data_IF_741088633302
#
_entry.id   IF_741088633302
#
_cell.length_a   1.000
_cell.length_b   1.000
_cell.length_c   1.000
_cell.angle_alpha   90.00
_cell.angle_beta   90.00
_cell.angle_gamma   90.00
#
_symmetry.space_group_name_H-M   'P 1'
#
loop_
_entity.id
_entity.type
_entity.pdbx_description
1 polymer ?
#
# COMPACT_ATOMS: atom_id res chain seq x y z
N UNK A 1 -16.29 20.51 27.51
CA UNK A 1 -16.60 19.01 27.12
C UNK A 1 -14.80 18.20 27.37
N UNK A 2 -15.23 16.76 28.33
CA UNK A 2 -14.26 16.07 28.13
C UNK A 2 -13.94 15.51 27.21
N UNK A 3 -12.43 15.40 26.50
CA UNK A 3 -11.96 14.74 25.76
C UNK A 3 -11.02 13.35 26.12
N UNK A 4 -11.22 12.62 25.43
CA UNK A 4 -10.54 11.39 25.14
C UNK A 4 -9.12 11.54 25.09
N UNK A 5 -8.52 12.08 24.39
CA UNK A 5 -6.84 12.32 24.20
C UNK A 5 -6.91 13.89 23.87
N UNK A 6 -5.79 14.42 23.99
CA UNK A 6 -5.47 15.79 23.49
C UNK A 6 -4.05 15.93 23.36
N UNK A 7 -3.45 15.35 22.17
CA UNK A 7 -2.33 15.24 21.49
C UNK A 7 -1.69 16.68 21.24
N UNK A 8 -0.66 17.17 22.39
CA UNK A 8 -0.02 18.55 22.53
C UNK A 8 1.17 19.19 21.47
N UNK A 9 1.05 19.90 20.98
CA UNK A 9 2.29 20.83 20.10
C UNK A 9 2.68 19.70 18.92
N UNK A 10 1.56 19.61 18.39
CA UNK A 10 1.45 19.00 17.06
C UNK A 10 1.88 20.15 16.08
N UNK A 11 3.13 19.35 15.20
CA UNK A 11 2.93 20.57 14.06
C UNK A 11 2.24 20.01 12.51
N UNK A 12 1.60 20.23 12.04
CA UNK A 12 1.18 20.07 10.62
C UNK A 12 1.82 20.60 9.34
N UNK A 13 1.77 19.43 8.36
CA UNK A 13 2.26 20.07 7.34
C UNK A 13 1.70 21.68 6.29
N UNK A 14 0.80 21.86 6.68
CA UNK A 14 0.49 23.54 6.44
C UNK A 14 0.59 24.49 7.48
N UNK A 15 1.15 24.23 8.59
CA UNK A 15 1.07 25.19 9.76
C UNK A 15 1.85 26.47 9.43
N UNK A 16 2.81 26.62 8.62
CA UNK A 16 4.14 27.33 8.56
C UNK A 16 4.98 27.28 9.90
N UNK A 17 5.07 26.64 10.58
CA UNK A 17 6.29 26.07 11.75
C UNK A 17 5.40 26.09 13.02
N UNK A 18 3.91 26.53 13.06
CA UNK A 18 3.31 26.80 14.55
C UNK A 18 3.07 25.26 14.49
N UNK A 19 3.00 25.36 16.31
CA UNK A 19 2.05 24.22 16.68
C UNK A 19 0.67 23.71 16.84
N UNK A 20 -0.05 22.80 17.03
CA UNK A 20 -1.47 23.39 17.63
C UNK A 20 -1.69 22.18 18.74
N UNK A 21 -2.76 21.81 19.26
CA UNK A 21 -2.87 20.88 20.02
C UNK A 21 -4.16 20.33 19.41
N UNK A 22 -4.30 19.33 19.05
CA UNK A 22 -5.13 18.39 18.55
C UNK A 22 -6.44 17.13 19.59
N UNK A 23 -7.86 17.82 19.98
CA UNK A 23 -8.54 17.28 20.63
C UNK A 23 -9.42 16.16 19.84
N UNK A 24 -9.45 15.12 20.86
CA UNK A 24 -10.27 13.78 20.42
C UNK A 24 -11.55 13.43 21.76
N UNK A 25 -12.63 12.99 20.64
CA UNK A 25 -13.91 12.87 21.37
C UNK A 25 -14.43 11.88 20.38
N UNK A 26 -14.48 10.59 21.04
CA UNK A 26 -15.44 9.42 20.19
C UNK A 26 -14.30 9.40 19.61
N UNK A 27 -13.37 8.84 19.22
CA UNK A 27 -12.50 8.39 18.30
C UNK A 27 -12.35 9.32 16.89
N UNK A 28 -12.91 10.84 17.15
CA UNK A 28 -12.40 11.73 15.96
C UNK A 28 -12.14 12.65 16.41
N UNK A 29 -11.23 13.99 15.73
CA UNK A 29 -10.75 15.25 16.04
C UNK A 29 -11.99 15.61 16.02
N UNK A 30 -12.19 16.54 17.16
CA UNK A 30 -12.85 17.24 18.16
C UNK A 30 -12.57 18.97 17.71
N UNK A 31 -11.60 19.16 17.46
CA UNK A 31 -10.99 20.48 17.61
C UNK A 31 -9.23 20.40 17.32
N UNK A 32 -9.35 21.58 16.62
CA UNK A 32 -7.69 21.39 16.25
C UNK A 32 -7.48 23.36 16.64
N UNK A 33 -6.69 23.71 17.45
CA UNK A 33 -6.47 25.17 17.87
C UNK A 33 -4.64 25.40 18.42
N UNK A 34 -4.09 26.25 18.55
CA UNK A 34 -3.26 26.74 19.09
C UNK A 34 -2.93 26.37 20.36
N UNK A 35 -4.00 25.95 21.36
CA UNK A 35 -3.91 25.53 22.87
C UNK A 35 -4.91 25.42 23.26
N UNK A 36 -5.32 24.04 23.70
CA UNK A 36 -6.81 23.81 24.03
C UNK A 36 -6.55 23.66 25.69
N UNK A 37 -7.04 24.40 26.41
CA UNK A 37 -7.49 23.64 27.91
C UNK A 37 -8.61 22.89 28.18
N UNK A 38 -7.95 21.53 28.81
CA UNK A 38 -8.85 20.39 28.84
C UNK A 38 -8.09 19.45 30.01
N UNK A 39 -8.42 19.03 30.95
CA UNK A 39 -8.36 18.03 31.74
C UNK A 39 -8.80 16.70 31.02
N UNK A 40 -7.77 15.66 30.98
CA UNK A 40 -8.02 14.20 30.54
C UNK A 40 -6.71 13.77 30.07
N UNK A 41 -6.88 12.51 29.10
CA UNK A 41 -5.39 12.06 28.85
C UNK A 41 -5.11 13.00 27.44
N UNK A 42 -3.56 13.17 27.67
CA UNK A 42 -2.88 13.81 26.88
C UNK A 42 -1.46 13.24 26.53
N UNK A 43 -1.09 13.23 25.00
CA UNK A 43 0.59 13.42 24.75
C UNK A 43 0.68 14.32 24.42
N UNK A 44 2.03 14.25 23.77
CA UNK A 44 2.82 15.40 23.82
C UNK A 44 4.01 15.22 22.28
N UNK A 45 3.56 15.81 21.40
CA UNK A 45 4.17 15.74 19.93
C UNK A 45 5.48 16.14 20.11
N UNK A 46 5.62 16.80 21.08
CA UNK A 46 6.88 17.75 20.98
C UNK A 46 7.52 19.02 19.82
N UNK A 47 6.10 19.51 19.25
CA UNK A 47 6.46 20.14 18.14
C UNK A 47 7.28 19.25 16.59
N UNK A 48 7.16 17.94 16.95
CA UNK A 48 7.03 17.06 15.47
C UNK A 48 5.89 17.06 15.00
N UNK A 49 6.20 16.51 13.04
CA UNK A 49 5.51 16.28 12.38
C UNK A 49 4.57 15.47 12.82
N UNK A 50 3.07 15.63 12.91
CA UNK A 50 2.26 14.53 12.88
C UNK A 50 1.26 14.68 11.64
N UNK A 51 0.66 13.47 11.29
CA UNK A 51 0.37 13.17 9.74
C UNK A 51 -0.72 11.85 10.21
N UNK A 52 -1.87 11.92 8.94
CA UNK A 52 -2.91 10.65 9.48
C UNK A 52 -2.07 10.01 9.64
N UNK A 53 -2.24 8.68 10.03
CA UNK A 53 -2.04 7.07 9.39
C UNK A 53 -1.49 6.97 8.04
N UNK A 54 -0.38 6.04 8.13
CA UNK A 54 0.13 6.16 6.64
C UNK A 54 -1.06 4.28 5.81
N UNK A 55 -1.08 4.43 4.78
CA UNK A 55 -1.77 3.87 3.76
C UNK A 55 -1.34 2.94 2.83
N UNK A 56 -1.44 1.43 3.21
CA UNK A 56 -0.60 0.51 1.71
C UNK A 56 -2.31 -0.30 1.39
N UNK A 57 -1.81 0.60 -0.08
CA UNK A 57 -2.97 0.20 -0.95
C UNK A 57 -3.01 -0.90 -1.63
N UNK A 58 -1.56 -1.83 -1.40
CA UNK A 58 -1.18 -2.61 -2.36
C UNK A 58 -0.27 -3.38 -1.44
N UNK A 59 -0.95 -4.80 -0.59
CA UNK A 59 -0.03 -5.70 0.08
C UNK A 59 -0.37 -7.51 0.14
N UNK A 60 0.61 -7.95 0.31
CA UNK A 60 0.08 -9.93 0.58
C UNK A 60 0.58 -10.35 1.81
N UNK A 61 -0.72 -9.97 2.79
CA UNK A 61 -0.28 -10.54 3.95
C UNK A 61 -0.61 -12.10 3.85
N UNK A 62 -1.29 -12.78 2.80
CA UNK A 62 -1.39 -14.29 2.34
C UNK A 62 -0.01 -14.90 2.70
N UNK A 63 0.59 -14.77 1.82
CA UNK A 63 2.31 -15.32 1.50
C UNK A 63 2.85 -13.89 1.91
N UNK A 64 3.20 -13.89 2.58
CA UNK A 64 4.39 -12.73 3.68
C UNK A 64 4.98 -14.21 4.37
N UNK A 65 6.33 -13.96 4.32
CA UNK A 65 7.35 -14.46 5.59
C UNK A 65 6.70 -16.39 5.51
N UNK A 66 7.40 -16.48 4.01
CA UNK A 66 7.58 -18.15 3.99
C UNK A 66 8.62 -18.12 3.19
N UNK A 67 9.96 -17.52 3.23
CA UNK A 67 10.92 -17.69 2.64
C UNK A 67 12.00 -19.05 3.13
N UNK A 68 11.38 -19.41 4.43
CA UNK A 68 11.92 -20.09 5.00
C UNK A 68 11.48 -22.16 4.68
N UNK A 69 10.69 -22.35 3.87
CA UNK A 69 9.61 -22.95 3.43
C UNK A 69 10.18 -23.50 1.95
N UNK A 70 10.37 -22.31 1.32
CA UNK A 70 10.83 -22.26 -0.42
C UNK A 70 11.71 -22.48 -0.53
N UNK A 71 12.30 -23.59 -1.55
CA UNK A 71 13.84 -23.66 -2.34
C UNK A 71 14.07 -22.72 -2.23
N UNK A 72 16.02 -22.47 -2.28
CA UNK A 72 16.88 -21.08 -2.30
C UNK A 72 16.60 -20.94 -3.94
N UNK A 73 16.86 -19.61 -3.94
CA UNK A 73 17.46 -19.23 -5.23
C UNK A 73 18.38 -20.25 -6.14
N UNK A 74 18.42 -20.37 -7.50
CA UNK A 74 19.62 -21.47 -7.95
C UNK A 74 20.47 -20.63 -8.85
N UNK A 75 20.17 -19.46 -8.48
CA UNK A 75 21.11 -18.32 -8.87
C UNK A 75 20.63 -16.91 -9.00
N UNK A 76 21.16 -15.63 -9.02
CA UNK A 76 20.99 -14.31 -9.15
C UNK A 76 19.72 -14.17 -10.36
N UNK A 77 19.94 -14.68 -11.48
CA UNK A 77 18.88 -14.81 -12.68
C UNK A 77 17.37 -15.57 -12.60
N UNK A 78 17.72 -16.47 -11.70
CA UNK A 78 16.35 -17.02 -11.38
C UNK A 78 15.20 -15.82 -11.80
N UNK A 79 14.41 -15.89 -12.43
CA UNK A 79 12.70 -15.30 -12.03
C UNK A 79 11.56 -16.58 -11.70
N UNK A 80 12.03 -17.71 -10.99
CA UNK A 80 10.98 -18.70 -10.71
C UNK A 80 10.22 -18.16 -9.38
N UNK A 81 9.96 -17.04 -9.33
CA UNK A 81 9.53 -16.50 -7.91
C UNK A 81 8.13 -17.11 -8.13
N UNK A 82 7.03 -16.81 -8.98
CA UNK A 82 5.87 -17.41 -9.07
C UNK A 82 5.66 -19.00 -8.65
N UNK A 83 6.51 -19.86 -9.93
CA UNK A 83 6.62 -21.12 -9.35
C UNK A 83 7.06 -22.33 -8.16
N UNK A 84 7.82 -21.12 -7.63
CA UNK A 84 8.54 -21.20 -6.25
C UNK A 84 7.51 -21.33 -5.02
N UNK A 85 6.56 -19.66 -5.00
CA UNK A 85 5.32 -19.71 -4.30
C UNK A 85 4.37 -20.88 -4.50
N UNK A 86 3.97 -21.08 -5.14
CA UNK A 86 3.11 -22.03 -6.05
C UNK A 86 3.35 -23.78 -5.51
N UNK A 87 4.65 -23.61 -5.49
CA UNK A 87 5.06 -25.49 -5.01
C UNK A 87 4.61 -25.39 -3.33
N UNK A 88 4.51 -24.25 -2.74
CA UNK A 88 4.31 -24.27 -1.40
C UNK A 88 2.84 -24.13 -0.83
N UNK A 89 2.06 -23.27 -1.12
CA UNK A 89 0.87 -22.66 -0.79
C UNK A 89 0.05 -24.01 -0.80
N UNK A 90 0.04 -25.07 -0.81
CA UNK A 90 -0.42 -26.43 -0.59
C UNK A 90 -0.52 -26.13 0.20
N UNK A 91 0.55 -26.25 1.45
CA UNK A 91 0.79 -26.38 2.62
C UNK A 91 0.41 -25.34 3.58
N UNK A 92 -0.15 -24.27 3.44
CA UNK A 92 -0.64 -23.18 4.45
C UNK A 92 -1.98 -23.02 4.70
N UNK A 93 -2.07 -23.45 5.85
CA UNK A 93 -3.21 -23.27 6.73
C UNK A 93 -3.86 -22.09 6.90
N UNK A 94 -4.71 -22.14 7.60
CA UNK A 94 -5.53 -20.41 8.29
C UNK A 94 -4.82 -19.85 9.27
N UNK A 95 -4.27 -21.31 10.40
CA UNK A 95 -3.17 -21.02 11.55
C UNK A 95 -2.10 -20.65 10.83
N UNK A 96 -1.67 -21.35 9.71
CA UNK A 96 -0.15 -20.65 9.68
C UNK A 96 -0.40 -19.14 8.80
N UNK A 97 -1.29 -19.14 8.21
CA UNK A 97 -1.34 -17.50 6.95
C UNK A 97 -1.69 -17.01 8.37
N UNK A 98 -2.36 -16.98 9.14
CA UNK A 98 -3.08 -16.15 10.13
C UNK A 98 -1.90 -15.77 11.32
N UNK A 99 -0.82 -16.75 11.58
CA UNK A 99 0.57 -15.84 12.44
C UNK A 99 1.55 -15.33 11.96
N UNK A 100 1.69 -15.56 10.26
CA UNK A 100 3.01 -14.58 9.79
C UNK A 100 2.02 -13.33 9.17
N UNK A 101 0.84 -13.36 8.68
CA UNK A 101 0.05 -12.24 8.89
C UNK A 101 0.25 -11.18 10.01
N UNK A 102 -0.43 -12.00 11.09
CA UNK A 102 -0.61 -11.08 12.06
C UNK A 102 1.28 -10.40 12.13
N UNK A 103 2.38 -11.45 12.44
CA UNK A 103 3.65 -10.42 12.24
C UNK A 103 4.12 -9.11 11.30
N UNK A 104 3.60 -9.75 10.17
CA UNK A 104 3.53 -8.48 9.41
C UNK A 104 2.80 -6.94 9.42
N UNK A 105 1.52 -7.80 9.88
CA UNK A 105 0.10 -6.51 10.37
C UNK A 105 1.08 -5.66 11.18
N UNK A 106 1.72 -6.67 12.35
CA UNK A 106 2.04 -5.73 13.52
C UNK A 106 3.40 -4.82 13.33
N UNK A 107 4.11 -5.71 12.30
CA UNK A 107 5.28 -4.42 11.63
C UNK A 107 4.77 -3.61 10.93
N UNK A 108 3.69 -3.47 10.68
CA UNK A 108 3.15 -2.14 9.60
C UNK A 108 2.94 -1.06 10.86
N UNK A 109 1.98 -1.52 11.64
CA UNK A 109 1.31 -0.87 12.64
C UNK A 109 2.62 0.06 13.46
N UNK A 110 3.72 -0.78 13.65
CA UNK A 110 4.89 -0.14 14.49
C UNK A 110 5.62 0.91 13.43
N UNK A 111 5.23 0.85 11.85
CA UNK A 111 5.94 1.60 11.03
C UNK A 111 5.18 2.65 10.21
N UNK A 112 3.50 3.17 11.64
CA UNK A 112 2.60 4.07 11.23
C UNK A 112 1.81 3.53 10.16
N UNK A 113 1.17 2.44 9.50
CA UNK A 113 0.71 1.88 8.98
C UNK A 113 -1.18 2.04 9.28
N UNK A 114 -2.01 2.74 9.44
CA UNK A 114 -3.27 2.44 10.10
C UNK A 114 -4.50 2.08 8.98
N UNK A 115 -4.31 2.34 7.64
CA UNK A 115 -5.19 1.52 6.81
C UNK A 115 -3.83 0.56 5.69
N UNK A 116 -4.95 -0.35 5.50
CA UNK A 116 -4.24 -1.45 3.95
C UNK A 116 -5.32 -2.63 3.36
N UNK A 117 -5.40 -2.06 2.36
CA UNK A 117 -5.88 -2.88 0.99
C UNK A 117 -4.80 -4.34 1.41
N UNK A 118 -5.17 -5.68 1.27
CA UNK A 118 -4.29 -6.77 1.29
C UNK A 118 -4.90 -7.62 0.19
N UNK A 119 -4.46 -8.12 -0.94
CA UNK A 119 -4.72 -8.70 -1.77
C UNK A 119 -4.29 -10.21 -1.71
N UNK A 120 -6.01 -11.06 -1.21
CA UNK A 120 -5.43 -12.70 -0.82
C UNK A 120 -5.81 -13.35 -2.42
N UNK A 121 -4.85 -14.31 -2.47
CA UNK A 121 -4.54 -15.26 -3.44
C UNK A 121 -5.56 -16.24 -3.53
N UNK A 122 -6.31 -16.67 -4.09
CA UNK A 122 -7.26 -17.78 -4.39
C UNK A 122 -7.26 -18.34 -5.08
N UNK A 123 -7.75 -19.68 -5.22
CA UNK A 123 -7.45 -20.77 -6.68
C UNK A 123 -8.24 -22.03 -6.09
N UNK A 124 -7.79 -23.13 -6.71
CA UNK A 124 -8.19 -24.15 -6.44
C UNK A 124 -7.35 -25.42 -5.24
N UNK A 125 -6.32 -24.79 -5.43
CA UNK A 125 -4.44 -25.38 -4.34
C UNK A 125 -5.26 -24.90 -3.20
N UNK A 126 -4.99 -23.33 -3.09
CA UNK A 126 -4.94 -23.11 -1.49
C UNK A 126 -6.75 -23.03 -0.89
N UNK A 127 -7.61 -23.10 -1.64
CA UNK A 127 -9.12 -22.62 -1.85
C UNK A 127 -9.10 -21.25 -0.54
N UNK A 128 -9.96 -21.09 0.27
CA UNK A 128 -10.08 -19.84 0.90
C UNK A 128 -9.35 -19.78 1.71
N UNK A 129 -8.55 -20.42 2.44
CA UNK A 129 -7.52 -20.87 3.46
C UNK A 129 -6.73 -19.26 3.52
N UNK A 130 -6.43 -18.51 2.85
CA UNK A 130 -5.91 -17.12 3.02
C UNK A 130 -7.16 -16.19 3.43
N UNK A 131 -8.26 -16.65 2.56
CA UNK A 131 -9.06 -15.57 2.88
C UNK A 131 -9.72 -15.35 4.50
N UNK A 132 -9.82 -16.84 4.87
CA UNK A 132 -10.61 -17.12 6.11
C UNK A 132 -9.72 -16.66 7.15
N UNK A 133 -8.40 -17.19 6.91
CA UNK A 133 -7.05 -16.02 8.04
C UNK A 133 -7.32 -14.84 7.72
N UNK A 134 -6.93 -13.87 6.83
CA UNK A 134 -7.25 -12.53 6.68
C UNK A 134 -8.33 -11.95 7.49
N UNK A 135 -9.90 -12.72 7.31
CA UNK A 135 -11.32 -12.06 7.61
C UNK A 135 -10.73 -12.17 8.97
N UNK A 136 -10.39 -13.15 9.27
CA UNK A 136 -10.09 -13.23 11.07
C UNK A 136 -9.22 -12.09 11.66
N UNK A 137 -8.29 -11.83 11.50
CA UNK A 137 -7.05 -10.87 11.24
C UNK A 137 -7.51 -9.62 11.31
N UNK A 138 -8.39 -8.99 10.54
CA UNK A 138 -9.29 -8.12 10.07
C UNK A 138 -10.18 -7.61 11.47
N UNK A 139 -10.94 -8.66 11.99
CA UNK A 139 -11.44 -8.49 13.05
C UNK A 139 -10.74 -8.22 14.19
N UNK A 140 -9.61 -9.26 14.68
CA UNK A 140 -9.03 -9.06 15.52
C UNK A 140 -8.15 -7.40 15.83
N UNK A 141 -7.93 -6.98 14.43
CA UNK A 141 -7.03 -6.27 14.39
C UNK A 141 -7.37 -4.55 14.12
N UNK A 142 -8.64 -4.76 14.36
CA UNK A 142 -9.87 -3.24 13.59
C UNK A 142 -9.35 -2.52 15.11
N UNK A 143 -9.04 -2.43 16.26
CA UNK A 143 -8.43 -1.64 17.11
C UNK A 143 -7.41 -0.86 16.78
N UNK A 144 -6.37 -1.25 15.65
CA UNK A 144 -5.27 -0.59 15.21
C UNK A 144 -5.45 -0.64 13.46
N UNK A 145 -5.90 -1.23 12.91
CA UNK A 145 -5.64 -1.12 11.31
C UNK A 145 -7.34 -1.20 10.71
N UNK A 146 -7.78 -0.64 9.53
CA UNK A 146 -8.49 -0.99 9.03
C UNK A 146 -8.29 -1.77 7.65
N UNK A 147 -8.69 -3.07 7.86
CA UNK A 147 -8.59 -4.20 6.61
C UNK A 147 -8.86 -4.22 5.27
N UNK A 148 -8.74 -3.84 4.12
CA UNK A 148 -9.67 -3.80 3.00
C UNK A 148 -8.92 -5.00 2.13
N UNK A 149 -9.76 -6.01 1.81
CA UNK A 149 -9.73 -7.71 1.47
C UNK A 149 -9.77 -7.07 -0.11
N UNK A 150 -9.03 -7.82 -1.05
CA UNK A 150 -8.76 -7.88 -2.34
C UNK A 150 -8.75 -9.50 -2.68
N UNK A 151 -9.61 -10.16 -3.31
CA UNK A 151 -9.06 -11.26 -3.60
C UNK A 151 -9.07 -11.67 -5.25
N UNK A 152 -8.29 -12.09 -5.49
CA UNK A 152 -7.64 -12.45 -6.83
C UNK A 152 -6.60 -13.70 -6.73
N UNK A 153 -6.79 -13.84 -8.52
CA UNK A 153 -6.13 -15.27 -9.15
C UNK A 153 -4.84 -15.03 -9.73
N UNK A 154 -3.50 -15.44 -9.28
CA UNK A 154 -2.04 -15.11 -9.52
C UNK A 154 -2.07 -16.07 -10.62
N UNK A 155 -2.32 -17.17 -10.65
CA UNK A 155 -2.24 -18.28 -11.78
C UNK A 155 -2.77 -18.39 -13.30
N UNK A 156 -3.72 -17.28 -13.07
CA UNK A 156 -4.57 -17.10 -14.24
C UNK A 156 -6.09 -17.92 -14.07
N UNK A 157 -7.04 -17.27 -14.28
CA UNK A 157 -8.97 -17.76 -14.66
C UNK A 157 -9.32 -18.68 -15.79
N UNK A 158 -8.20 -17.99 -17.12
CA UNK A 158 -9.60 -18.81 -18.16
C UNK A 158 -8.65 -19.88 -18.01
N UNK A 159 -7.73 -20.33 -17.78
CA UNK A 159 -6.90 -21.71 -17.33
C UNK A 159 -6.86 -22.20 -16.68
N UNK A 160 -7.63 -21.78 -15.60
CA UNK A 160 -7.51 -22.70 -14.27
C UNK A 160 -9.61 -22.44 -13.89
N UNK A 161 -9.91 -23.79 -13.84
CA UNK A 161 -11.01 -24.49 -14.15
C UNK A 161 -11.37 -24.67 -12.37
N UNK A 162 -12.66 -23.93 -12.28
CA UNK A 162 -13.31 -23.88 -10.63
C UNK A 162 -12.53 -22.31 -10.06
N UNK A 163 -11.93 -21.77 -10.34
CA UNK A 163 -11.16 -20.46 -10.06
C UNK A 163 -12.10 -19.49 -9.43
N UNK A 164 -13.02 -19.39 -10.58
CA UNK A 164 -14.45 -18.07 -10.43
C UNK A 164 -15.25 -18.29 -9.45
N UNK A 165 -15.63 -19.73 -8.96
CA UNK A 165 -16.56 -20.06 -8.27
C UNK A 165 -15.85 -19.35 -6.41
N UNK A 166 -14.73 -19.84 -6.25
CA UNK A 166 -13.71 -20.06 -5.21
C UNK A 166 -14.04 -18.19 -4.80
N UNK A 167 -13.42 -17.24 -5.84
CA UNK A 167 -13.35 -15.43 -6.29
C UNK A 167 -15.25 -14.96 -5.73
N UNK A 168 -16.07 -16.18 -6.53
CA UNK A 168 -17.49 -15.64 -5.97
C UNK A 168 -17.93 -15.64 -4.66
N UNK A 169 -17.48 -16.76 -3.97
CA UNK A 169 -17.72 -16.78 -2.75
C UNK A 169 -17.26 -16.28 -1.51
N UNK A 170 -15.70 -15.85 -1.59
CA UNK A 170 -14.95 -14.62 -1.40
C UNK A 170 -15.67 -13.14 -1.53
N UNK A 171 -16.11 -13.20 -2.55
CA UNK A 171 -17.34 -11.82 -2.90
C UNK A 171 -18.17 -11.70 -1.99
N UNK A 172 -18.94 -12.82 -1.94
CA UNK A 172 -20.31 -12.76 -1.21
C UNK A 172 -19.90 -12.77 0.29
N UNK A 173 -18.93 -13.01 0.31
CA UNK A 173 -18.36 -12.96 2.05
C UNK A 173 -18.16 -11.89 2.23
N UNK A 174 -17.93 -10.76 1.31
CA UNK A 174 -17.84 -9.29 1.85
C UNK A 174 -16.11 -9.06 1.41
N UNK A 175 -15.73 -9.38 0.65
CA UNK A 175 -14.47 -9.17 -0.11
C UNK A 175 -14.41 -7.33 -0.79
N UNK A 176 -13.80 -6.93 -0.16
CA UNK A 176 -13.63 -4.72 -0.70
C UNK A 176 -13.27 -4.78 -2.33
N UNK A 177 -12.70 -6.04 -2.64
CA UNK A 177 -12.20 -5.61 -4.12
C UNK A 177 -11.80 -6.79 -4.66
N UNK A 178 -11.93 -7.21 -6.41
CA UNK A 178 -11.61 -8.41 -6.75
C UNK A 178 -10.50 -7.76 -7.77
N UNK A 179 -9.56 -8.93 -7.98
CA UNK A 179 -8.26 -8.46 -8.86
C UNK A 179 -7.58 -9.47 -9.62
N UNK A 180 -6.56 -9.61 -10.15
CA UNK A 180 -5.63 -10.88 -11.20
C UNK A 180 -4.48 -10.31 -11.27
N UNK A 181 -3.93 -11.16 -12.00
CA UNK A 181 -2.96 -11.21 -13.08
C UNK A 181 -2.77 -11.62 -14.10
N UNK A 182 -3.45 -11.00 -15.48
CA UNK A 182 -2.94 -11.09 -16.86
C UNK A 182 -2.68 -11.71 -17.39
N UNK A 183 -1.19 -11.38 -17.19
CA UNK A 183 0.14 -12.01 -17.64
C UNK A 183 0.37 -13.33 -17.38
N UNK A 184 -0.34 -13.90 -16.40
CA UNK A 184 -0.02 -15.28 -16.53
C UNK A 184 -1.20 -16.27 -16.69
N UNK A 185 -2.24 -15.01 -17.29
CA UNK A 185 -3.12 -16.08 -17.66
C UNK A 185 -3.06 -16.53 -19.10
N UNK A 186 -3.83 -17.28 -19.83
CA UNK A 186 -3.67 -18.03 -21.17
C UNK A 186 -4.66 -16.46 -22.49
N UNK A 187 -5.89 -16.04 -21.50
CA UNK A 187 -6.21 -15.02 -22.04
C UNK A 187 -6.59 -13.14 -20.78
N UNK A 188 -5.37 -13.05 -21.25
CA UNK A 188 -5.53 -11.65 -20.53
C UNK A 188 -6.61 -10.71 -20.45
N UNK A 189 -6.97 -10.54 -21.75
CA UNK A 189 -8.34 -9.19 -22.18
C UNK A 189 -9.20 -9.80 -21.31
N UNK A 190 -9.53 -11.28 -21.70
CA UNK A 190 -10.73 -11.78 -21.15
C UNK A 190 -10.76 -12.03 -19.19
N UNK A 191 -9.11 -12.55 -19.08
CA UNK A 191 -9.50 -12.04 -17.31
C UNK A 191 -10.04 -10.56 -17.07
N UNK A 192 -9.51 -9.53 -17.80
CA UNK A 192 -9.68 -8.18 -17.31
C UNK A 192 -11.00 -8.17 -17.58
N UNK A 193 -11.99 -8.32 -18.89
CA UNK A 193 -13.16 -8.24 -18.63
C UNK A 193 -14.24 -8.88 -17.30
N UNK A 194 -14.16 -9.99 -17.29
CA UNK A 194 -14.07 -10.91 -16.01
C UNK A 194 -14.23 -10.28 -14.81
N UNK A 195 -13.03 -9.71 -14.17
CA UNK A 195 -12.75 -9.14 -13.17
C UNK A 195 -13.29 -7.44 -13.01
N UNK A 196 -14.02 -7.36 -13.94
CA UNK A 196 -14.72 -5.70 -14.17
C UNK A 196 -16.45 -6.34 -14.30
N UNK A 197 -16.50 -7.68 -14.50
CA UNK A 197 -17.73 -7.79 -14.63
C UNK A 197 -18.33 -8.31 -13.02
N UNK A 198 -17.64 -9.05 -12.81
CA UNK A 198 -17.82 -9.22 -11.07
C UNK A 198 -17.32 -8.39 -10.62
N UNK A 199 -16.42 -6.77 -10.29
CA UNK A 199 -16.78 -5.81 -9.61
C UNK A 199 -17.81 -5.19 -9.62
N UNK A 200 -18.48 -4.79 -10.86
CA UNK A 200 -19.90 -4.73 -11.15
C UNK A 200 -21.22 -5.11 -10.43
N UNK A 201 -21.01 -6.73 -10.60
CA UNK A 201 -21.84 -7.50 -10.41
C UNK A 201 -22.28 -7.50 -8.88
N UNK A 202 -20.44 -7.43 -8.32
CA UNK A 202 -20.76 -7.53 -6.48
C UNK A 202 -20.46 -5.90 -6.00
N UNK A 203 -20.73 -4.98 -6.48
CA UNK A 203 -20.28 -3.65 -6.80
C UNK A 203 -19.06 -3.38 -5.57
N UNK A 204 -18.08 -4.02 -6.29
CA UNK A 204 -16.72 -3.65 -5.33
C UNK A 204 -15.43 -3.22 -6.31
N UNK A 205 -14.61 -2.88 -5.78
CA UNK A 205 -13.55 -1.95 -6.59
C UNK A 205 -12.68 -2.75 -7.17
N UNK A 206 -11.97 -2.41 -8.37
CA UNK A 206 -11.31 -3.20 -9.16
C UNK A 206 -9.78 -2.77 -8.85
N UNK A 207 -8.72 -4.00 -8.59
CA UNK A 207 -7.22 -3.59 -8.10
C UNK A 207 -6.47 -4.82 -8.85
N UNK A 208 -5.61 -4.94 -9.95
CA UNK A 208 -5.27 -5.65 -11.03
C UNK A 208 -4.02 -5.29 -10.54
N UNK A 209 -3.02 -6.23 -10.39
CA UNK A 209 -1.84 -6.27 -11.16
C UNK A 209 -1.80 -6.50 -12.39
N UNK A 210 -0.75 -5.81 -13.20
CA UNK A 210 -0.85 -4.98 -14.53
C UNK A 210 0.67 -4.46 -15.19
N UNK A 211 0.59 -4.91 -16.24
CA UNK A 211 1.99 -3.97 -17.42
C UNK A 211 3.08 -4.61 -16.57
N UNK A 212 3.45 -5.79 -15.80
CA UNK A 212 4.61 -5.86 -15.94
C UNK A 212 5.51 -6.48 -16.41
N UNK A 213 7.00 -6.14 -16.95
CA UNK A 213 7.93 -6.57 -17.78
C UNK A 213 8.24 -4.99 -18.62
N UNK A 214 8.72 -5.05 -19.93
CA UNK A 214 9.52 -4.32 -20.60
C UNK A 214 9.14 -3.81 -21.89
N UNK A 215 8.11 -4.37 -22.78
CA UNK A 215 7.77 -4.16 -23.73
C UNK A 215 6.86 -3.04 -23.91
N UNK A 216 6.21 -2.55 -24.71
CA UNK A 216 5.36 -0.64 -24.32
C UNK A 216 4.41 -0.87 -25.80
N UNK A 217 4.57 -2.19 -26.37
CA UNK A 217 3.16 -2.35 -27.77
C UNK A 217 2.04 -2.96 -27.26
N UNK A 218 2.55 -3.98 -25.78
CA UNK A 218 1.46 -5.17 -25.34
C UNK A 218 0.11 -4.45 -23.78
N UNK A 219 0.53 -3.12 -24.06
CA UNK A 219 0.25 -2.71 -22.51
C UNK A 219 -1.24 -2.91 -22.13
N UNK A 220 -1.96 -3.62 -21.12
CA UNK A 220 -2.97 -3.86 -20.86
C UNK A 220 -3.95 -2.85 -20.12
N UNK A 221 -2.75 -1.75 -19.75
CA UNK A 221 -3.91 -0.28 -19.05
C UNK A 221 -4.87 0.31 -19.75
N UNK A 222 -4.34 0.30 -21.39
CA UNK A 222 -5.65 0.87 -22.20
C UNK A 222 -6.70 0.17 -22.25
N UNK A 223 -6.98 -1.03 -22.05
CA UNK A 223 -8.17 -1.77 -22.07
C UNK A 223 -8.61 -1.96 -20.88
N UNK A 224 -7.96 -1.69 -19.79
CA UNK A 224 -8.43 -1.25 -18.39
C UNK A 224 -9.17 0.54 -18.00
N UNK A 225 -8.50 1.31 -18.79
CA UNK A 225 -8.71 2.36 -19.02
C UNK A 225 -10.60 2.66 -19.72
N UNK A 226 -10.43 1.60 -20.60
CA UNK A 226 -11.69 1.81 -21.98
C UNK A 226 -12.80 1.67 -20.79
N UNK A 227 -12.67 0.27 -20.20
CA UNK A 227 -13.35 -0.90 -19.44
C UNK A 227 -14.26 0.15 -18.09
N UNK A 228 -13.03 0.95 -17.39
CA UNK A 228 -13.48 1.58 -16.44
C UNK A 228 -14.45 2.98 -16.79
N UNK A 229 -14.27 3.77 -18.22
CA UNK A 229 -14.52 4.71 -19.08
C UNK A 229 -15.97 4.06 -19.67
N UNK A 230 -16.56 2.88 -20.23
CA UNK A 230 -17.38 2.08 -20.75
C UNK A 230 -18.26 1.93 -19.20
N UNK A 231 -17.81 1.08 -18.49
CA UNK A 231 -18.80 0.76 -17.03
C UNK A 231 -19.09 2.02 -16.07
N UNK A 232 -18.42 3.31 -16.51
CA UNK A 232 -18.39 4.16 -15.06
C UNK A 232 -17.87 4.38 -13.96
N UNK A 233 -16.75 3.17 -13.84
CA UNK A 233 -16.20 2.74 -12.82
C UNK A 233 -14.69 3.31 -12.39
N UNK A 234 -14.55 4.76 -12.94
CA UNK A 234 -13.79 5.57 -12.60
C UNK A 234 -13.60 6.14 -11.39
N UNK A 235 -12.18 6.07 -10.36
CA UNK A 235 -11.99 6.40 -8.82
C UNK A 235 -12.30 4.56 -8.26
N UNK A 236 -12.36 3.84 -8.64
CA UNK A 236 -13.18 2.29 -8.11
C UNK A 236 -12.16 1.38 -8.88
N UNK A 237 -10.73 1.74 -9.64
CA UNK A 237 -9.90 0.87 -10.21
C UNK A 237 -8.80 1.39 -10.09
N UNK A 238 -8.23 0.19 -9.56
CA UNK A 238 -6.34 0.66 -9.43
C UNK A 238 -5.96 -0.55 -10.17
N UNK A 239 -4.30 -0.61 -10.63
CA UNK A 239 -3.23 -1.24 -10.91
C UNK A 239 -2.17 -0.70 -10.22
N UNK A 240 -1.68 -2.22 -9.80
CA UNK A 240 -0.03 -2.24 -9.12
C UNK A 240 1.08 -2.41 -10.42
N UNK A 241 1.89 -2.36 -9.62
CA UNK A 241 2.90 -2.20 -10.83
C UNK A 241 3.13 -1.67 -11.77
N UNK A 242 3.06 -1.24 -13.29
CA UNK A 242 3.06 -0.57 -14.48
C UNK A 242 4.66 -0.65 -14.77
N UNK A 243 5.22 -1.15 -14.35
CA UNK A 243 6.87 -1.73 -14.73
C UNK A 243 6.99 -1.09 -16.72
N UNK A 244 6.21 -1.27 -17.21
CA UNK A 244 6.04 -1.20 -18.79
C UNK A 244 6.16 0.25 -18.79
N UNK A 245 5.41 1.22 -17.92
CA UNK A 245 5.53 2.85 -17.82
C UNK A 245 7.06 3.58 -18.57
N UNK A 246 7.92 2.81 -17.36
CA UNK A 246 9.25 2.89 -16.72
C UNK A 246 9.77 2.96 -18.26
N UNK A 247 9.70 2.68 -19.33
CA UNK A 247 9.95 2.40 -20.60
C UNK A 247 9.70 3.05 -21.97
N UNK A 248 8.79 4.15 -21.05
CA UNK A 248 7.95 5.10 -21.94
C UNK A 248 8.63 6.26 -22.21
N UNK A 249 8.72 6.61 -23.39
CA UNK A 249 9.24 8.17 -23.90
C UNK A 249 8.32 8.99 -22.94
N UNK A 250 9.18 9.84 -22.29
CA UNK A 250 8.44 11.33 -21.90
C UNK A 250 7.20 11.75 -22.33
N UNK A 251 6.89 12.13 -23.44
CA UNK A 251 5.84 12.42 -24.26
C UNK A 251 4.46 11.51 -24.36
N UNK A 252 4.86 10.06 -24.15
CA UNK A 252 3.98 9.14 -24.23
C UNK A 252 3.41 8.52 -22.85
N UNK A 253 4.83 8.90 -21.54
CA UNK A 253 4.18 8.78 -20.53
C UNK A 253 3.44 9.72 -19.88
N UNK A 254 3.65 11.16 -20.37
CA UNK A 254 2.77 12.00 -20.16
C UNK A 254 0.97 11.78 -20.80
N UNK A 255 1.04 11.55 -22.24
CA UNK A 255 -0.01 10.68 -22.57
C UNK A 255 -0.78 9.92 -21.91
N UNK A 256 -0.31 8.66 -21.01
CA UNK A 256 -0.74 8.14 -20.45
C UNK A 256 -1.11 8.20 -19.11
N UNK A 257 -0.30 9.35 -18.51
CA UNK A 257 -1.13 10.30 -17.10
C UNK A 257 -2.20 10.78 -17.37
N UNK A 258 -2.23 12.09 -18.49
CA UNK A 258 -4.06 12.46 -18.69
C UNK A 258 -4.59 11.08 -19.40
N UNK A 259 -4.66 9.98 -19.18
CA UNK A 259 -5.25 8.67 -20.28
C UNK A 259 -6.13 8.28 -18.83
N UNK A 260 -5.11 8.08 -17.66
CA UNK A 260 -5.31 7.74 -16.20
C UNK A 260 -6.09 8.81 -15.56
N UNK A 261 -5.89 9.57 -15.89
CA UNK A 261 -7.08 11.01 -15.05
C UNK A 261 -8.25 11.21 -15.71
N UNK A 262 -8.32 10.78 -17.04
CA UNK A 262 -9.55 10.45 -17.41
C UNK A 262 -10.67 9.93 -16.91
N UNK A 263 -10.02 8.59 -17.28
CA UNK A 263 -10.31 7.00 -16.91
C UNK A 263 -10.19 7.21 -15.24
N UNK A 264 -10.62 7.75 -14.48
CA UNK A 264 -10.21 7.87 -13.00
C UNK A 264 -9.17 6.50 -12.88
N UNK A 265 -8.62 5.88 -13.39
CA UNK A 265 -7.58 4.84 -12.71
C UNK A 265 -6.56 4.80 -11.94
N UNK A 266 -6.60 4.75 -11.24
CA UNK A 266 -5.11 4.89 -10.17
C UNK A 266 -4.16 3.83 -10.02
N UNK A 267 -2.78 4.24 -10.12
CA UNK A 267 -1.61 3.40 -10.37
C UNK A 267 -1.04 3.04 -8.57
N UNK A 268 -0.94 2.42 -8.30
CA UNK A 268 0.05 1.86 -7.18
C UNK A 268 1.59 1.40 -8.23
N UNK A 269 2.38 2.16 -7.57
CA UNK A 269 4.00 1.47 -8.11
C UNK A 269 4.54 0.71 -7.17
N UNK A 270 5.47 -0.44 -6.79
CA UNK A 270 5.92 -1.84 -5.76
C UNK A 270 7.26 -1.09 -6.19
N UNK A 271 8.23 -0.53 -5.99
CA UNK A 271 9.44 -0.26 -5.94
C UNK A 271 10.88 -1.55 -5.29
N UNK A 272 10.31 -1.98 -4.03
CA UNK A 272 11.06 -3.12 -3.66
C UNK A 272 10.81 -4.45 -4.86
N UNK A 273 9.70 -5.04 -4.85
CA UNK A 273 9.33 -5.91 -5.32
C UNK A 273 9.95 -5.57 -6.99
N UNK A 274 9.30 -4.38 -7.78
CA UNK A 274 10.05 -4.20 -9.13
C UNK A 274 11.50 -3.99 -9.25
N UNK A 275 11.98 -3.64 -8.32
CA UNK A 275 13.37 -3.63 -8.33
C UNK A 275 14.20 -5.02 -8.75
N UNK A 276 13.53 -5.93 -7.95
CA UNK A 276 14.04 -7.26 -7.13
C UNK A 276 13.45 -7.77 -8.88
N UNK A 277 12.56 -8.29 -9.39
CA UNK A 277 11.97 -8.72 -10.46
C UNK A 277 12.44 -8.50 -11.85
N UNK A 278 13.27 -7.04 -11.71
CA UNK A 278 13.47 -6.32 -12.88
C UNK A 278 14.86 -6.63 -13.51
N UNK A 279 14.75 -6.96 -14.68
CA UNK A 279 15.68 -6.91 -15.32
C UNK A 279 16.97 -8.28 -15.17
N UNK A 280 16.64 -9.07 -14.52
CA UNK A 280 17.37 -10.24 -13.49
C UNK A 280 17.68 -10.73 -14.74
N UNK A 281 17.55 -11.08 -16.00
CA UNK A 281 18.03 -11.90 -16.79
C UNK A 281 19.15 -10.94 -17.69
N UNK A 282 19.65 -9.84 -17.70
CA UNK A 282 20.10 -8.88 -17.88
C UNK A 282 21.76 -9.30 -16.75
N UNK A 283 22.90 -8.47 -18.02
CA UNK A 283 23.89 -8.34 -17.59
C UNK A 283 24.53 -7.29 -17.04
N UNK A 284 24.21 -6.36 -17.92
CA UNK A 284 24.29 -4.78 -17.83
C UNK A 284 23.09 -3.68 -18.23
N UNK A 285 23.30 -2.84 -17.88
CA UNK A 285 22.49 -2.00 -18.58
C UNK A 285 21.35 -2.11 -18.17
N UNK A 286 21.11 -2.86 -16.76
CA UNK A 286 19.83 -3.11 -15.81
C UNK A 286 18.61 -2.32 -15.54
N UNK A 287 17.17 -2.50 -16.70
CA UNK A 287 16.39 -2.22 -16.05
C UNK A 287 15.97 -1.88 -14.97
N UNK A 288 15.37 -0.24 -14.62
CA UNK A 288 15.01 -0.05 -13.19
C UNK A 288 14.00 -0.48 -12.93
N UNK A 289 12.72 -0.65 -14.11
CA UNK A 289 11.57 -1.08 -13.81
C UNK A 289 10.29 -0.77 -13.08
N UNK A 290 10.88 0.84 -12.64
CA UNK A 290 10.32 1.74 -11.80
C UNK A 290 9.32 2.97 -12.65
N UNK A 291 7.61 2.56 -13.08
CA UNK A 291 7.49 4.10 -13.44
C UNK A 291 7.50 5.36 -12.49
N UNK A 292 7.52 6.11 -13.19
CA UNK A 292 8.01 7.92 -12.68
C UNK A 292 6.67 8.19 -12.24
N UNK A 293 5.92 8.06 -11.39
CA UNK A 293 4.56 8.27 -10.84
C UNK A 293 4.29 9.80 -10.58
N UNK A 294 5.68 10.42 -10.43
CA UNK A 294 5.51 12.28 -10.13
C UNK A 294 5.15 12.70 -11.89
N UNK A 295 5.83 12.19 -12.65
CA UNK A 295 5.65 12.30 -14.23
C UNK A 295 3.69 11.90 -14.09
N UNK A 296 3.45 10.76 -13.80
CA UNK A 296 2.15 10.79 -14.03
C UNK A 296 1.23 11.85 -13.18
N UNK A 297 1.56 11.73 -11.98
CA UNK A 297 0.87 12.81 -11.26
C UNK A 297 0.67 14.15 -11.61
N UNK A 298 1.54 14.61 -12.07
CA UNK A 298 1.62 15.88 -12.95
C UNK A 298 0.80 16.14 -13.69
N UNK A 299 0.49 15.07 -14.41
CA UNK A 299 -0.62 14.94 -15.67
C UNK A 299 -1.78 14.69 -14.98
N UNK A 300 -2.24 14.87 -13.75
CA UNK A 300 -3.57 14.49 -12.90
C UNK A 300 -3.79 12.91 -12.72
N UNK A 301 -3.63 11.97 -12.83
CA UNK A 301 -3.55 10.78 -12.31
C UNK A 301 -3.11 10.76 -10.87
N UNK A 302 -3.85 10.07 -10.32
CA UNK A 302 -3.89 9.30 -8.86
C UNK A 302 -2.79 8.30 -8.50
N UNK A 303 -1.29 8.29 -8.09
CA UNK A 303 -0.86 7.16 -8.17
C UNK A 303 -0.30 6.73 -6.34
N UNK A 304 -0.15 5.96 -6.33
CA UNK A 304 0.33 5.51 -4.75
C UNK A 304 1.89 5.10 -4.60
N UNK A 305 2.66 4.98 -3.97
CA UNK A 305 3.48 4.04 -3.29
C UNK A 305 2.88 2.56 -2.60
N UNK A 306 3.51 1.57 -2.80
CA UNK A 306 2.71 0.29 -1.57
C UNK A 306 4.00 -0.49 -1.73
N UNK A 307 4.19 -1.60 -0.52
CA UNK A 307 5.05 -2.61 -0.45
C UNK A 307 5.24 -3.70 -0.74
N UNK A 308 3.62 -3.90 -1.89
CA UNK A 308 3.62 -5.07 -2.37
C UNK A 308 3.81 -6.72 -1.42
N UNK A 309 5.29 -7.03 -1.13
CA UNK A 309 5.39 -8.23 -0.69
C UNK A 309 6.67 -7.99 0.40
N UNK A 310 6.95 -8.94 1.15
CA UNK A 310 7.88 -9.11 2.33
C UNK A 310 7.98 -10.80 2.47
N UNK A 311 9.30 -10.49 2.26
CA UNK A 311 10.19 -11.85 2.99
C UNK A 311 9.28 -13.58 2.43
N UNK A 312 9.27 -12.64 1.36
CA UNK A 312 9.09 -14.32 0.12
C UNK A 312 9.74 -14.43 -1.31
N UNK A 313 9.13 -15.41 -2.21
CA UNK A 313 10.06 -15.25 -3.43
C UNK A 313 10.42 -13.87 -4.27
N UNK A 314 9.01 -13.11 -4.34
CA UNK A 314 9.02 -11.69 -5.16
C UNK A 314 9.99 -10.34 -4.45
N UNK A 315 10.07 -10.90 -2.92
CA UNK A 315 9.87 -9.78 -2.34
C UNK A 315 10.70 -11.02 -1.38
N UNK A 316 12.79 -10.88 -0.97
CA UNK A 316 13.31 -11.77 -0.14
C UNK A 316 13.10 -10.73 1.06
N UNK A 317 12.98 -9.83 1.27
CA UNK A 317 13.52 -8.58 2.03
C UNK A 317 12.78 -7.68 2.84
N UNK A 318 12.30 -6.61 4.11
CA UNK A 318 11.71 -5.92 3.97
C UNK A 318 11.43 -5.97 5.38
N UNK A 319 10.65 -4.27 5.98
CA UNK A 319 10.89 -4.15 7.39
C UNK A 319 9.28 -3.55 7.29
N UNK A 320 8.04 -3.70 6.68
CA UNK A 320 7.25 -2.94 6.15
C UNK A 320 7.03 -1.48 6.51
N UNK A 321 8.28 -0.71 6.26
CA UNK A 321 8.26 0.83 6.32
C UNK A 321 7.94 1.50 4.72
N UNK A 322 7.07 1.60 4.48
CA UNK A 322 6.37 2.27 3.96
C UNK A 322 7.30 3.82 3.28
N UNK A 323 7.75 4.40 4.11
CA UNK A 323 8.93 5.84 4.78
C UNK A 323 10.49 5.21 3.48
N UNK A 324 10.70 3.88 4.05
CA UNK A 324 11.74 3.69 2.96
C UNK A 324 11.39 2.92 1.68
N UNK A 325 10.12 2.69 1.68
CA UNK A 325 10.03 2.55 0.40
C UNK A 325 9.77 3.44 -0.83
N UNK A 326 9.42 4.57 0.42
CA UNK A 326 9.29 6.06 -0.54
C UNK A 326 10.27 6.65 -0.60
N UNK A 327 11.20 6.63 0.56
CA UNK A 327 12.65 7.24 -0.14
C UNK A 327 13.59 6.51 -1.34
N UNK A 328 13.32 4.94 -1.07
CA UNK A 328 13.99 3.48 -2.17
C UNK A 328 13.55 4.69 -3.83
N UNK A 329 12.20 5.08 -3.28
CA UNK A 329 11.68 5.17 -4.95
C UNK A 329 12.14 6.46 -5.40
N UNK A 330 12.07 7.56 -4.28
CA UNK A 330 12.89 9.00 -4.77
C UNK A 330 14.31 8.63 -5.53
N UNK A 331 15.11 7.68 -4.91
CA UNK A 331 16.43 7.74 -4.98
C UNK A 331 16.61 6.73 -7.06
N UNK A 332 15.62 5.80 -6.99
CA UNK A 332 15.22 5.37 -7.89
C UNK A 332 14.52 6.11 -9.46
N UNK A 333 13.93 6.88 -9.15
CA UNK A 333 13.28 7.78 -10.00
C UNK A 333 14.03 9.51 -10.11
N UNK A 334 15.20 9.31 -9.09
CA UNK A 334 15.61 10.62 -9.19
C UNK A 334 15.16 11.87 -8.64
N UNK A 335 14.08 11.60 -8.19
CA UNK A 335 13.34 13.20 -6.99
C UNK A 335 14.04 13.34 -5.92
N UNK A 336 14.35 14.40 -5.86
CA UNK A 336 14.88 15.13 -4.69
C UNK A 336 14.72 16.40 -4.41
N UNK A 337 13.55 17.03 -5.00
CA UNK A 337 13.50 18.71 -4.28
C UNK A 337 12.27 18.60 -2.90
N UNK A 338 12.79 19.38 -2.22
CA UNK A 338 11.20 18.80 -0.79
C UNK A 338 10.32 18.76 -1.15
N UNK A 339 9.48 19.75 -2.79
CA UNK A 339 8.55 18.97 -2.94
C UNK A 339 8.16 17.98 -3.65
N UNK A 340 8.88 17.02 -4.45
CA UNK A 340 9.06 15.83 -4.74
C UNK A 340 8.91 14.65 -3.60
N UNK A 341 9.59 14.73 -2.54
CA UNK A 341 10.04 14.39 -1.18
C UNK A 341 8.53 14.47 -0.71
N UNK A 342 7.94 15.50 -0.46
CA UNK A 342 6.56 15.78 0.26
C UNK A 342 5.53 15.11 -0.71
N UNK A 343 5.31 14.94 -2.21
CA UNK A 343 4.45 14.00 -3.00
C UNK A 343 5.07 13.01 -2.86
N UNK A 344 6.03 12.65 -2.49
CA UNK A 344 6.14 10.96 -2.08
C UNK A 344 5.84 10.54 -0.99
N UNK A 345 5.99 11.27 0.00
CA UNK A 345 4.56 11.34 1.57
C UNK A 345 3.56 11.34 1.09
N UNK A 346 2.89 12.48 0.24
CA UNK A 346 1.26 12.11 0.30
C UNK A 346 1.05 10.67 -0.70
N UNK A 347 1.92 10.21 -1.55
CA UNK A 347 1.94 9.02 -2.52
C UNK A 347 2.25 7.34 -1.15
N UNK A 348 2.17 7.92 0.32
CA UNK A 348 2.07 7.00 1.16
C UNK A 348 1.24 7.06 2.02
N UNK A 349 0.35 7.85 1.51
CA UNK A 349 -0.93 8.51 3.07
C UNK A 349 -2.36 8.83 2.12
N UNK A 350 -2.22 10.50 1.76
CA UNK A 350 -3.11 11.08 1.05
C UNK A 350 -3.72 10.46 -0.18
N UNK A 351 -3.15 9.92 -1.41
CA UNK A 351 -2.94 9.14 -2.32
C UNK A 351 -3.68 7.88 -2.73
N UNK A 352 -3.07 7.05 -1.94
CA UNK A 352 -3.74 5.53 -1.51
C UNK A 352 -5.11 5.51 -0.37
N UNK A 353 -5.12 6.30 0.00
CA UNK A 353 -6.87 6.77 1.13
C UNK A 353 -7.36 6.91 -0.15
N UNK A 354 -7.31 7.79 -1.07
CA UNK A 354 -8.43 8.15 -2.01
C UNK A 354 -8.41 6.44 -3.34
N UNK A 355 -7.22 5.81 -2.98
CA UNK A 355 -7.66 4.32 -3.91
C UNK A 355 -8.49 3.42 -3.03
N UNK A 356 -8.34 3.31 -1.87
CA UNK A 356 -9.26 2.61 -1.12
C UNK A 356 -10.64 3.03 -0.77
N UNK A 357 -11.16 4.74 -1.20
CA UNK A 357 -12.16 4.91 -1.16
C UNK A 357 -12.55 5.73 0.09
N UNK A 358 -11.30 6.46 0.59
CA UNK A 358 -11.37 6.93 2.13
C UNK A 358 -11.73 8.54 2.05
N UNK A 359 -12.88 8.56 2.23
CA UNK A 359 -13.62 10.23 1.81
C UNK A 359 -12.86 10.53 3.37
N UNK A 360 -13.36 9.99 4.47
CA UNK A 360 -12.92 10.81 5.99
C UNK A 360 -11.12 10.36 6.72
N UNK A 361 -10.31 10.61 5.63
CA UNK A 361 -9.01 10.81 6.02
C UNK A 361 -8.65 11.92 5.87
N UNK A 362 -7.52 12.13 6.94
CA UNK A 362 -6.58 13.49 6.74
C UNK A 362 -6.98 14.17 8.10
N UNK A 363 -6.20 15.22 8.64
CA UNK A 363 -6.25 15.74 10.03
C UNK A 363 -7.28 16.78 10.10
N UNK A 364 -8.90 16.73 10.21
CA UNK A 364 -9.73 17.88 9.84
C UNK A 364 -10.84 17.74 11.12
N UNK A 365 -11.65 18.13 11.58
CA UNK A 365 -12.25 17.84 12.59
C UNK A 365 -13.71 17.44 11.90
N UNK A 366 -13.82 16.01 12.72
CA UNK A 366 -15.14 15.32 12.55
C UNK A 366 -14.56 14.13 11.79
N UNK A 367 -13.06 13.63 11.31
CA UNK A 367 -12.23 12.81 10.98
C UNK A 367 -11.88 11.79 11.97
N UNK A 368 -11.73 10.74 11.23
CA UNK A 368 -11.26 9.41 12.32
C UNK A 368 -9.95 10.53 12.97
N UNK A 369 -9.19 10.37 14.43
CA UNK A 369 -7.85 10.71 14.82
C UNK A 369 -7.40 9.22 15.27
N UNK A 370 -6.61 9.01 13.39
CA UNK A 370 -5.95 7.67 13.15
C UNK A 370 -4.41 8.93 12.66
N UNK A 371 -3.66 9.11 13.66
CA UNK A 371 -2.74 9.67 14.25
C UNK A 371 -1.12 9.28 13.93
N UNK A 372 -0.27 9.93 13.23
CA UNK A 372 0.95 9.23 13.67
C UNK A 372 2.24 10.69 13.94
N UNK A 373 2.84 10.94 14.93
CA UNK A 373 3.77 11.50 15.51
C UNK A 373 5.18 10.99 15.02
N UNK A 374 6.17 11.98 14.32
CA UNK A 374 7.23 11.35 13.31
C UNK A 374 8.38 12.15 14.06
N UNK A 375 9.41 11.94 13.91
CA UNK A 375 11.02 11.80 14.57
C UNK A 375 11.40 13.01 13.06
N UNK A 376 10.16 13.97 12.75
CA UNK A 376 10.79 14.92 11.71
C UNK A 376 10.02 16.23 11.77
N UNK A 377 10.27 17.42 11.54
CA UNK A 377 9.60 18.66 11.54
C UNK A 377 8.53 18.55 10.33
N UNK A 378 9.09 17.83 8.81
CA UNK A 378 7.85 18.26 7.45
C UNK A 378 7.66 16.94 7.30
N UNK A 379 7.05 16.55 5.99
CA UNK A 379 6.65 15.91 5.49
C UNK A 379 7.69 14.89 4.49
N UNK A 380 8.24 16.07 4.07
CA UNK A 380 9.64 16.06 2.84
C UNK A 380 10.80 15.67 3.93
N UNK A 381 10.99 15.59 5.11
CA UNK A 381 12.09 15.59 6.22
C UNK A 381 11.75 13.85 6.46
N UNK A 382 10.46 13.80 6.48
CA UNK A 382 10.08 12.03 7.08
C UNK A 382 10.41 10.97 5.83
N UNK A 383 10.62 11.86 4.71
CA UNK A 383 11.09 10.72 3.91
C UNK A 383 12.60 11.18 2.77
N UNK A 384 13.36 12.18 3.39
CA UNK A 384 14.54 12.49 2.92
C UNK A 384 15.60 11.51 4.37
N UNK A 385 14.93 11.66 5.42
CA UNK A 385 15.70 11.20 6.69
C UNK A 385 15.20 9.38 6.87
N UNK A 386 14.22 9.28 6.23
CA UNK A 386 13.87 7.66 6.88
C UNK A 386 13.60 7.98 7.96
N UNK A 387 12.58 9.19 8.75
CA UNK A 387 12.48 8.84 9.69
C UNK A 387 11.35 8.02 10.74
N UNK A 388 11.67 7.44 11.53
CA UNK A 388 10.93 6.55 12.53
C UNK A 388 9.62 7.50 13.02
N UNK A 389 8.18 6.89 13.21
CA UNK A 389 7.63 6.86 13.59
C UNK A 389 7.76 7.07 15.50
N UNK A 390 6.95 7.93 16.13
CA UNK A 390 7.42 7.82 17.85
C UNK A 390 5.97 7.48 18.28
N UNK A 391 4.81 7.73 17.82
CA UNK A 391 3.57 7.27 18.36
C UNK A 391 2.53 7.10 17.66
N UNK A 392 1.37 6.16 17.75
CA UNK A 392 0.70 6.05 16.61
C UNK A 392 -0.81 5.74 17.46
N UNK A 393 -1.40 6.77 16.76
CA UNK A 393 -3.02 6.59 17.06
C UNK A 393 -4.23 5.79 16.31
N UNK A 394 -4.89 5.06 16.48
CA UNK A 394 -6.32 4.88 15.86
C UNK A 394 -7.43 5.27 16.87
N UNK A 395 -8.61 5.80 16.19
CA UNK A 395 -9.50 6.71 16.57
C UNK A 395 -8.82 7.26 18.10
N UNK A 396 -7.57 7.81 18.23
CA UNK A 396 -7.32 8.52 19.91
C UNK A 396 -6.77 7.79 20.89
N UNK A 397 -7.07 6.47 20.45
CA UNK A 397 -6.40 5.58 21.13
C UNK A 397 -4.96 5.01 20.74
N UNK A 398 -4.19 5.64 21.70
CA UNK A 398 -3.06 4.99 21.60
C UNK A 398 -2.27 3.22 21.00
N UNK A 399 -1.28 2.90 19.88
CA UNK A 399 -1.83 2.01 18.98
C UNK A 399 -0.21 1.64 19.43
N UNK A 400 1.10 2.46 19.39
CA UNK A 400 2.44 2.13 19.73
C UNK A 400 3.11 3.67 20.03
N UNK A 401 4.09 3.42 21.16
CA UNK A 401 5.42 3.94 21.45
C UNK A 401 6.84 3.58 20.77
N UNK A 402 7.27 4.71 20.61
CA UNK A 402 8.72 4.10 20.20
C UNK A 402 9.75 4.89 21.45
N UNK A 403 10.59 4.66 21.91
CA UNK A 403 11.29 5.55 22.74
C UNK A 403 12.57 6.08 22.07
N UNK A 404 12.84 7.29 21.96
CA UNK A 404 13.77 7.84 21.27
C UNK A 404 15.19 7.13 21.40
N UNK A 405 15.86 6.55 21.00
CA UNK A 405 17.25 5.82 21.49
C UNK A 405 18.06 7.20 22.11
N UNK A 406 19.13 6.63 23.19
CA UNK A 406 19.61 7.33 24.00
C UNK A 406 21.14 7.01 23.96
N UNK A 407 22.20 8.00 23.29
CA UNK A 407 23.08 8.09 23.37
C UNK A 407 24.28 8.50 24.52
N UNK A 408 24.83 7.11 24.53
CA UNK A 408 25.94 7.04 26.06
C UNK A 408 27.07 8.04 25.59
N UNK A 409 27.05 9.39 25.92
CA UNK A 409 28.44 9.98 25.77
C UNK A 409 29.49 9.56 26.67
N UNK A 410 31.07 8.89 26.29
CA UNK A 410 31.66 8.92 27.74
C UNK A 410 31.94 10.59 27.94
N UNK A 411 32.48 10.64 29.35
CA UNK A 411 32.58 11.80 30.63
C UNK A 411 33.86 12.07 29.36
N UNK A 412 33.41 13.98 29.20
CA UNK A 412 35.02 14.06 28.87
C UNK A 412 36.26 14.42 29.98
N UNK A 413 37.38 13.66 29.59
CA UNK A 413 38.50 13.59 30.81
C UNK A 413 38.72 15.09 31.33
#
# INVERSE_FOLDING_TARGET
MAFDLVLRNARLANSDGATVDIAVADGRIAAIAPHIAADGESANAGGQFVSPALVECHFHLDKSRILDRVAPLADRRATDYMARTAAVKHTFTVEDVYARARATLEQCLLNGVGHMRTHIEVDPNVGLRGFDAIERLAKDYAWGMDLQLCVFLQEGWTNVPGAEAIVREALKRGAHAVGGAPRYDTDGPEQIRRIFALGKEFDVDVDIHLDGGYTTHDMDIHQVCDLADEMGWGGRVAIGHGNKYSCLPTKELEALGQRLAKSGVAVAVLPTTDLFTSGRHLEHSVIRGIADANALIAQGANCAISTNNVLNPFTPYGDCSLVRIANLYANVVQRGTAQDLAECFAMISARPARIMGRQDYGIAVGNPADLVVWNAKTPDEVIATVAAPLMGFKRGRRVFTRETPLLHRPALA
#
